data_IF_519986156928
#
_entry.id   IF_519986156928
#
_cell.length_a   1.000
_cell.length_b   1.000
_cell.length_c   1.000
_cell.angle_alpha   90.00
_cell.angle_beta   90.00
_cell.angle_gamma   90.00
#
_symmetry.space_group_name_H-M   'P 1'
#
loop_
_entity.id
_entity.type
_entity.pdbx_description
1 polymer ?
#
# COMPACT_ATOMS: atom_id res chain seq x y z
N UNK A 1 31.34 9.99 -5.31
CA UNK A 1 30.27 9.64 -6.74
C UNK A 1 30.70 10.39 -7.63
N UNK A 2 30.75 9.78 -8.80
CA UNK A 2 30.50 10.74 -9.84
C UNK A 2 29.58 10.65 -10.69
N UNK A 3 29.31 11.85 -11.72
CA UNK A 3 27.82 11.55 -12.32
C UNK A 3 27.61 10.37 -13.43
N UNK A 4 29.00 10.17 -14.37
CA UNK A 4 29.19 9.19 -15.45
C UNK A 4 29.23 7.74 -14.28
N UNK A 5 29.13 7.59 -13.67
CA UNK A 5 28.96 6.19 -12.28
C UNK A 5 27.67 5.90 -12.16
N UNK A 6 26.46 6.98 -12.02
CA UNK A 6 25.52 6.70 -11.94
C UNK A 6 24.61 5.86 -12.49
N UNK A 7 24.17 4.71 -11.96
CA UNK A 7 24.23 3.39 -12.89
C UNK A 7 22.56 3.01 -11.80
N UNK A 8 21.46 2.85 -12.71
CA UNK A 8 20.42 1.98 -12.17
C UNK A 8 20.88 0.70 -11.03
N UNK A 9 20.29 0.15 -10.21
CA UNK A 9 20.81 -1.29 -9.77
C UNK A 9 20.66 -2.36 -11.04
N UNK A 10 21.25 -3.52 -10.45
CA UNK A 10 20.80 -4.30 -11.70
C UNK A 10 19.16 -4.93 -11.61
N UNK A 11 18.70 -5.40 -12.88
CA UNK A 11 17.38 -5.64 -12.54
C UNK A 11 16.30 -4.61 -12.51
N UNK A 12 16.47 -3.34 -12.16
CA UNK A 12 15.64 -2.44 -12.15
C UNK A 12 15.08 -1.67 -13.07
N UNK A 13 15.85 -1.67 -14.65
CA UNK A 13 15.48 -1.24 -15.62
C UNK A 13 14.99 -2.65 -16.92
N UNK A 14 13.75 -2.84 -17.03
CA UNK A 14 13.81 -3.76 -18.14
C UNK A 14 14.02 -3.31 -19.35
N UNK A 15 14.73 -3.75 -20.58
CA UNK A 15 14.85 -3.42 -21.68
C UNK A 15 14.10 -3.86 -22.35
N UNK A 16 13.13 -2.47 -23.03
CA UNK A 16 11.62 -2.30 -24.32
C UNK A 16 11.63 -3.32 -25.15
N UNK A 17 11.26 -4.30 -25.07
CA UNK A 17 10.56 -4.85 -26.37
C UNK A 17 9.99 -4.17 -27.81
N UNK A 18 11.16 -4.48 -28.51
CA UNK A 18 11.10 -3.70 -30.12
C UNK A 18 10.57 -4.50 -31.18
N UNK A 19 9.25 -4.18 -31.29
CA UNK A 19 8.33 -5.11 -32.04
C UNK A 19 8.33 -4.58 -33.26
N UNK A 20 8.68 -5.04 -34.42
CA UNK A 20 8.27 -5.22 -35.76
C UNK A 20 9.51 -4.26 -36.60
N UNK A 21 10.63 -5.17 -35.80
CA UNK A 21 11.90 -5.13 -36.79
C UNK A 21 12.54 -5.88 -37.21
N UNK A 22 11.69 -6.73 -38.25
CA UNK A 22 11.84 -7.43 -39.32
C UNK A 22 11.06 -8.67 -39.10
N UNK A 23 11.24 -10.13 -40.09
CA UNK A 23 10.26 -10.79 -39.75
C UNK A 23 10.33 -12.43 -38.90
N UNK A 24 11.99 -12.11 -38.92
CA UNK A 24 12.79 -12.99 -37.90
C UNK A 24 13.04 -12.59 -36.37
N UNK A 25 12.56 -11.47 -35.99
CA UNK A 25 12.92 -10.86 -34.81
C UNK A 25 11.92 -10.85 -33.81
N UNK A 26 10.98 -12.12 -34.00
CA UNK A 26 10.21 -12.28 -33.33
C UNK A 26 8.66 -11.74 -32.87
N UNK A 27 8.20 -10.53 -32.66
CA UNK A 27 7.44 -9.73 -33.09
C UNK A 27 7.49 -8.84 -34.48
N UNK A 28 7.39 -9.52 -35.34
CA UNK A 28 7.56 -8.81 -36.38
C UNK A 28 6.28 -8.34 -37.13
N UNK A 29 6.50 -8.54 -38.32
CA UNK A 29 4.62 -8.02 -38.93
C UNK A 29 3.69 -7.15 -38.48
N UNK A 30 3.08 -7.98 -37.47
CA UNK A 30 1.62 -7.46 -36.69
C UNK A 30 2.20 -6.94 -35.82
N UNK A 31 3.31 -7.03 -35.12
CA UNK A 31 3.75 -6.74 -33.93
C UNK A 31 2.91 -7.21 -33.03
N UNK A 32 2.22 -8.56 -32.74
CA UNK A 32 1.96 -8.95 -31.45
C UNK A 32 0.06 -8.28 -31.48
N UNK A 33 -0.20 -7.12 -31.96
CA UNK A 33 -1.70 -7.06 -32.86
C UNK A 33 -2.35 -7.46 -33.53
N UNK A 34 -2.32 -8.71 -34.32
CA UNK A 34 -3.22 -9.21 -34.89
C UNK A 34 -3.48 -8.52 -36.47
N UNK A 35 -4.43 -8.98 -36.83
CA UNK A 35 -4.40 -8.90 -38.28
C UNK A 35 -5.48 -7.56 -38.88
N UNK A 36 -6.61 -7.36 -37.98
CA UNK A 36 -7.54 -6.75 -37.97
C UNK A 36 -7.96 -6.51 -36.83
N UNK A 37 -8.99 -5.15 -36.96
CA UNK A 37 -9.81 -5.17 -35.17
C UNK A 37 -9.43 -3.86 -34.81
N UNK A 38 -9.93 -3.12 -34.04
CA UNK A 38 -9.78 -1.58 -33.65
C UNK A 38 -8.77 -1.71 -32.50
N UNK A 39 -8.07 -2.82 -32.30
CA UNK A 39 -6.82 -2.54 -31.45
C UNK A 39 -5.41 -2.76 -31.98
N UNK A 40 -5.67 -3.29 -33.37
CA UNK A 40 -4.52 -3.04 -34.20
C UNK A 40 -4.44 -1.93 -34.58
N UNK A 41 -5.47 -0.53 -34.57
CA UNK A 41 -4.76 0.20 -35.08
C UNK A 41 -3.90 1.31 -34.34
N UNK A 42 -3.71 2.18 -35.34
CA UNK A 42 -2.38 3.23 -34.25
C UNK A 42 -3.34 4.16 -32.89
N UNK A 43 -4.59 4.11 -33.09
CA UNK A 43 -5.54 5.01 -31.59
C UNK A 43 -6.51 4.04 -31.46
N UNK A 44 -5.72 2.53 -31.16
CA UNK A 44 -6.93 1.22 -30.97
C UNK A 44 -6.64 1.02 -29.28
N UNK A 45 -8.17 1.81 -28.98
CA UNK A 45 -8.36 1.84 -27.48
C UNK A 45 -9.35 0.92 -27.20
N UNK A 46 -9.42 -0.11 -26.21
CA UNK A 46 -10.64 -1.27 -25.76
C UNK A 46 -10.88 -0.37 -24.21
N UNK A 47 -12.27 0.10 -24.05
CA UNK A 47 -13.34 0.72 -23.07
C UNK A 47 -13.35 -0.38 -21.96
N UNK A 48 -12.62 0.44 -20.73
CA UNK A 48 -12.28 -0.62 -19.66
C UNK A 48 -13.83 -0.43 -19.26
N UNK A 49 -14.24 -2.05 -18.93
CA UNK A 49 -15.87 -2.17 -18.40
C UNK A 49 -16.63 -1.94 -19.69
N UNK A 50 -16.31 -2.21 -20.70
CA UNK A 50 -17.23 -1.95 -21.44
C UNK A 50 -18.28 -3.43 -21.91
N UNK A 51 -19.23 -3.56 -21.77
CA UNK A 51 -20.17 -4.93 -21.48
C UNK A 51 -20.82 -5.10 -22.49
N UNK A 52 -20.59 -4.83 -23.95
CA UNK A 52 -21.51 -4.97 -25.36
C UNK A 52 -22.40 -3.70 -25.56
N UNK A 53 -22.74 -2.95 -24.53
CA UNK A 53 -23.60 -1.79 -24.79
C UNK A 53 -24.62 -2.21 -23.39
N UNK A 54 -24.64 -2.85 -22.65
CA UNK A 54 -25.49 -2.92 -21.46
C UNK A 54 -24.72 -2.54 -20.22
N UNK A 55 -25.00 -1.79 -19.30
CA UNK A 55 -24.93 -1.06 -18.68
C UNK A 55 -23.73 -1.45 -17.95
N UNK A 56 -22.80 -0.76 -17.69
CA UNK A 56 -21.72 -1.64 -16.92
C UNK A 56 -21.59 -1.79 -15.41
N UNK A 57 -21.08 -2.55 -14.91
CA UNK A 57 -21.38 -3.37 -13.44
C UNK A 57 -21.21 -1.60 -12.46
N UNK A 58 -20.04 -1.04 -13.35
CA UNK A 58 -19.55 0.13 -12.16
C UNK A 58 -21.16 1.17 -12.21
N UNK A 59 -22.09 1.02 -13.28
CA UNK A 59 -23.41 2.14 -13.29
C UNK A 59 -24.67 1.12 -12.72
N UNK A 60 -24.18 0.33 -12.40
CA UNK A 60 -25.49 -0.79 -11.55
C UNK A 60 -25.81 -0.79 -10.46
N UNK A 61 -24.56 -0.79 -10.07
CA UNK A 61 -24.57 -0.99 -8.69
C UNK A 61 -24.72 0.35 -8.10
N UNK A 62 -25.49 0.56 -7.04
CA UNK A 62 -25.59 1.66 -5.94
C UNK A 62 -24.35 2.61 -5.66
N UNK A 63 -24.63 3.69 -5.64
CA UNK A 63 -23.30 4.26 -4.57
C UNK A 63 -23.69 4.31 -3.33
N UNK A 64 -23.18 3.94 -2.53
CA UNK A 64 -23.20 3.25 -0.67
C UNK A 64 -21.73 4.42 -0.35
N UNK A 65 -22.67 5.10 0.84
CA UNK A 65 -21.43 5.93 1.62
C UNK A 65 -21.08 7.65 0.80
N UNK A 66 -20.06 7.66 2.15
CA UNK A 66 -19.05 8.40 1.77
C UNK A 66 -17.65 8.54 2.36
N UNK A 67 -16.90 9.00 1.40
CA UNK A 67 -15.07 9.09 2.39
C UNK A 67 -15.06 10.03 3.38
N UNK A 68 -14.95 9.81 5.00
CA UNK A 68 -14.85 10.82 5.98
C UNK A 68 -13.24 11.28 5.61
N UNK A 69 -13.03 12.80 5.55
CA UNK A 69 -12.11 13.40 5.43
C UNK A 69 -11.03 12.75 6.82
N UNK A 70 -11.33 12.66 7.86
CA UNK A 70 -10.68 12.10 9.27
C UNK A 70 -10.34 10.84 9.67
N UNK A 71 -11.50 9.84 8.60
CA UNK A 71 -10.52 8.31 8.21
C UNK A 71 -9.26 8.62 7.81
N UNK A 72 -8.51 9.29 7.21
CA UNK A 72 -7.10 9.55 6.78
C UNK A 72 -6.09 9.82 8.26
N UNK A 73 -6.82 10.80 9.22
CA UNK A 73 -6.13 10.97 10.37
C UNK A 73 -5.84 10.26 11.38
N UNK A 74 -6.50 9.23 11.26
CA UNK A 74 -6.53 8.09 12.19
C UNK A 74 -6.37 6.79 11.63
N UNK A 75 -5.10 5.71 12.88
CA UNK A 75 -5.05 4.92 12.44
C UNK A 75 -4.95 3.88 12.91
N UNK A 76 -5.14 2.18 12.94
CA UNK A 76 -5.31 1.31 14.00
C UNK A 76 -4.03 0.97 13.95
N UNK A 77 -3.59 -0.17 15.24
CA UNK A 77 -2.66 -0.61 15.18
C UNK A 77 -2.77 -2.16 15.91
N UNK A 78 -2.36 -2.99 15.46
CA UNK A 78 -2.57 -4.14 16.07
C UNK A 78 -1.18 -4.50 17.52
N UNK A 79 -1.30 -5.70 17.87
CA UNK A 79 -0.21 -5.65 19.05
C UNK A 79 0.49 -6.83 17.95
N UNK A 80 0.61 -7.20 17.18
CA UNK A 80 1.26 -7.75 16.19
C UNK A 80 2.41 -6.78 15.20
N UNK A 81 1.78 -6.01 14.89
CA UNK A 81 2.21 -4.93 13.96
C UNK A 81 3.24 -3.73 15.50
N UNK A 82 2.95 -4.10 17.12
CA UNK A 82 4.01 -3.26 17.51
C UNK A 82 5.11 -3.89 17.81
N UNK A 83 5.08 -5.25 17.49
CA UNK A 83 6.27 -6.14 18.00
C UNK A 83 7.59 -5.81 16.96
N UNK A 84 6.81 -4.76 15.67
CA UNK A 84 7.43 -4.73 14.77
C UNK A 84 8.75 -3.16 15.00
N UNK A 85 7.98 -2.62 16.08
CA UNK A 85 8.67 -1.47 16.83
C UNK A 85 9.79 -1.53 17.17
N UNK A 86 11.38 -1.05 17.02
CA UNK A 86 12.32 -1.18 17.35
C UNK A 86 12.81 -0.58 18.31
N UNK A 87 13.51 -0.73 19.65
CA UNK A 87 13.45 -0.06 20.77
C UNK A 87 12.54 0.07 22.35
N UNK A 88 11.62 -0.19 22.29
CA UNK A 88 10.47 -0.60 23.27
C UNK A 88 9.77 0.51 23.45
N UNK A 89 10.06 1.89 22.94
CA UNK A 89 9.37 3.04 23.42
C UNK A 89 8.78 3.36 21.75
N UNK A 90 6.98 3.62 22.21
CA UNK A 90 6.50 3.73 21.06
C UNK A 90 6.45 5.32 21.06
N UNK A 91 6.06 5.88 20.09
CA UNK A 91 6.31 7.46 20.12
C UNK A 91 4.96 7.50 18.20
N UNK A 92 4.67 8.56 17.99
CA UNK A 92 4.00 8.33 16.74
C UNK A 92 5.24 8.60 15.81
N UNK A 93 5.96 9.52 15.72
CA UNK A 93 6.80 9.47 15.39
C UNK A 93 7.85 8.08 14.41
N UNK A 94 7.90 7.60 15.76
CA UNK A 94 8.43 6.29 15.58
C UNK A 94 8.05 5.16 14.74
N UNK A 95 6.14 5.37 15.12
CA UNK A 95 5.40 4.55 14.07
C UNK A 95 5.60 4.83 12.77
N UNK A 96 5.58 6.61 12.24
CA UNK A 96 5.13 6.74 11.02
C UNK A 96 7.01 6.30 10.52
N UNK A 97 8.26 6.37 10.86
CA UNK A 97 9.43 5.81 10.36
C UNK A 97 9.55 4.27 10.14
N UNK A 98 8.97 3.63 10.87
CA UNK A 98 8.93 2.53 10.87
C UNK A 98 7.56 2.14 9.86
N UNK A 99 7.36 2.97 9.16
CA UNK A 99 5.74 2.52 8.04
C UNK A 99 5.07 1.83 8.56
N UNK A 100 4.68 1.80 9.81
CA UNK A 100 3.20 0.96 10.88
C UNK A 100 2.26 1.83 10.27
N UNK A 101 2.27 3.25 10.12
CA UNK A 101 1.20 3.82 9.90
C UNK A 101 1.44 5.02 8.87
N UNK A 102 0.61 5.18 8.06
CA UNK A 102 0.58 6.36 6.95
C UNK A 102 0.87 8.07 7.84
N UNK A 103 1.65 8.83 7.30
CA UNK A 103 2.40 10.25 7.44
C UNK A 103 1.46 11.11 7.90
N UNK A 104 0.07 11.03 7.83
CA UNK A 104 -0.82 11.93 7.54
C UNK A 104 -1.85 11.81 8.77
N UNK A 105 -1.13 10.53 9.30
CA UNK A 105 -1.93 10.19 10.87
C UNK A 105 -1.86 10.60 11.72
N UNK A 106 -2.66 11.49 13.01
CA UNK A 106 -2.93 12.00 14.32
C UNK A 106 -2.56 11.38 15.22
N UNK A 107 -3.60 10.38 15.56
CA UNK A 107 -4.44 9.41 16.05
C UNK A 107 -4.04 8.26 15.82
N UNK A 108 -3.53 7.24 16.92
CA UNK A 108 -3.50 5.88 16.54
C UNK A 108 -4.17 5.11 17.82
N UNK A 109 -4.86 3.59 17.29
CA UNK A 109 -5.46 3.45 18.39
C UNK A 109 -4.89 1.79 18.51
N UNK A 110 -4.05 1.36 19.43
CA UNK A 110 -4.12 -0.19 19.74
C UNK A 110 -4.83 -1.12 20.13
N UNK A 111 -5.31 -1.94 19.01
CA UNK A 111 -6.47 -3.16 18.61
C UNK A 111 -5.69 -4.51 19.57
N UNK A 112 -6.49 -5.91 20.11
CA UNK A 112 -6.63 -6.88 20.03
C UNK A 112 -6.35 -7.51 18.96
N UNK A 113 -4.91 -8.07 18.56
CA UNK A 113 -4.76 -8.77 17.30
C UNK A 113 -3.70 -9.20 17.63
N UNK A 114 -3.06 -10.58 18.09
CA UNK A 114 -1.95 -11.11 18.37
C UNK A 114 -1.40 -11.40 19.73
N UNK A 115 -0.18 -11.46 19.65
CA UNK A 115 0.30 -11.64 21.34
C UNK A 115 1.39 -10.78 21.58
N UNK A 116 1.58 -9.65 22.12
CA UNK A 116 2.72 -8.54 22.69
C UNK A 116 4.08 -9.69 23.50
N UNK A 117 4.72 -10.24 23.15
CA UNK A 117 6.15 -10.62 23.94
C UNK A 117 7.49 -9.78 24.81
N UNK A 118 7.13 -8.42 23.89
CA UNK A 118 8.47 -7.41 24.91
C UNK A 118 7.76 -6.46 25.49
N UNK A 119 8.36 -5.79 26.38
CA UNK A 119 7.69 -4.39 27.28
C UNK A 119 8.17 -3.38 26.33
N UNK A 120 6.64 -2.69 25.87
CA UNK A 120 6.65 -1.39 25.44
C UNK A 120 6.20 -0.43 26.04
N UNK A 121 6.87 1.11 26.57
CA UNK A 121 6.46 2.14 26.69
C UNK A 121 5.60 2.95 26.13
N UNK A 122 4.81 3.57 26.18
CA UNK A 122 3.66 4.52 25.34
C UNK A 122 3.56 5.43 26.34
N UNK A 123 4.33 6.93 25.54
CA UNK A 123 4.74 8.08 25.64
C UNK A 123 3.79 9.26 24.77
N UNK A 124 3.23 8.98 24.46
CA UNK A 124 2.70 9.88 23.14
C UNK A 124 0.87 9.87 23.67
N UNK A 125 0.46 10.91 23.88
CA UNK A 125 -1.29 11.06 24.35
C UNK A 125 -1.88 10.82 22.56
N UNK A 126 -1.33 10.95 21.47
CA UNK A 126 -1.68 10.21 20.48
C UNK A 126 -2.23 9.32 20.02
N UNK A 127 -1.71 8.24 20.96
CA UNK A 127 -2.05 6.84 20.96
C UNK A 127 -2.77 6.52 22.35
N UNK A 128 -3.75 5.56 21.24
CA UNK A 128 -4.70 5.42 22.67
C UNK A 128 -4.66 3.77 22.68
N UNK A 129 -5.42 3.19 23.35
CA UNK A 129 -5.40 1.20 23.44
C UNK A 129 -6.61 1.01 23.35
N UNK A 130 -7.45 -0.19 23.49
CA UNK A 130 -8.70 -0.65 23.94
C UNK A 130 -8.23 -1.32 25.34
N UNK A 131 -9.10 -1.70 26.10
CA UNK A 131 -9.34 -2.30 27.52
C UNK A 131 -7.80 -3.15 27.11
N UNK A 132 -8.81 -4.48 26.44
CA UNK A 132 -7.68 -5.72 26.61
C UNK A 132 -6.13 -5.49 25.78
N UNK A 133 -5.91 -4.44 25.04
CA UNK A 133 -4.92 -4.21 24.34
C UNK A 133 -3.62 -3.57 25.32
N UNK A 134 -4.31 -2.50 26.22
CA UNK A 134 -3.87 -2.17 27.46
C UNK A 134 -3.02 -3.84 28.74
N UNK A 135 -4.49 -3.87 28.89
CA UNK A 135 -3.75 -5.67 29.83
C UNK A 135 -2.95 -6.45 29.00
N UNK A 136 -3.43 -6.57 27.96
CA UNK A 136 -2.16 -7.17 27.35
C UNK A 136 -0.41 -6.62 27.36
N UNK A 137 -0.75 -5.66 27.05
CA UNK A 137 1.05 -4.62 27.03
C UNK A 137 1.44 -4.71 28.35
N UNK A 138 0.63 -4.54 29.37
CA UNK A 138 0.98 -4.27 31.01
C UNK A 138 1.18 -5.47 31.48
N UNK A 139 0.35 -6.80 31.02
CA UNK A 139 1.18 -8.19 31.47
C UNK A 139 2.17 -8.40 30.64
N UNK A 140 2.75 -8.05 29.46
CA UNK A 140 3.85 -7.97 29.05
C UNK A 140 5.39 -7.05 29.55
N UNK A 141 5.14 -6.63 30.64
CA UNK A 141 5.97 -5.50 31.44
C UNK A 141 6.12 -3.88 30.93
N UNK A 142 4.56 -3.71 29.63
CA UNK A 142 5.03 -2.50 29.11
C UNK A 142 4.18 -1.74 30.63
N UNK A 143 3.85 -0.39 29.49
CA UNK A 143 2.89 0.96 30.74
C UNK A 143 3.03 1.75 29.21
N UNK A 144 1.69 2.74 29.86
CA UNK A 144 1.33 3.66 28.83
C UNK A 144 1.62 4.59 30.06
N UNK A 145 2.23 6.13 29.93
CA UNK A 145 2.34 7.07 30.23
C UNK A 145 1.82 7.93 30.05
N UNK A 146 0.56 8.05 29.92
CA UNK A 146 0.00 9.28 28.67
C UNK A 146 -1.28 9.52 30.20
#
# INVERSE_FOLDING_TARGET
MRLNTIKPGPGSKQTRLRVGRGASAGQGKTCGRGVKGQRARKGGYHKVGFEGGQMPLQRRLPKIGFRSAMQASRAELTLTDLMRVEGGEVTLAGLIEANLVPEATKLVKIIVSGAVTKAYVVKDKAITATKGAKSAVESAGGRFEV
#
